data_IF_253404293318
#
_entry.id   IF_253404293318
#
_cell.length_a   1.000
_cell.length_b   1.000
_cell.length_c   1.000
_cell.angle_alpha   90.00
_cell.angle_beta   90.00
_cell.angle_gamma   90.00
#
_symmetry.space_group_name_H-M   'P 1'
#
loop_
_entity.id
_entity.type
_entity.pdbx_description
1 polymer ?
#
# COMPACT_ATOMS: atom_id res chain seq x y z
N UNK A 1 49.93 -5.48 -11.38
CA UNK A 1 48.04 -4.96 -10.81
C UNK A 1 47.75 -3.77 -10.20
N UNK A 2 48.61 -2.73 -9.79
CA UNK A 2 48.46 -1.19 -9.38
C UNK A 2 48.11 -0.57 -10.43
N UNK A 3 49.16 -0.41 -11.71
CA UNK A 3 48.82 0.38 -12.66
C UNK A 3 47.37 0.03 -13.33
N UNK A 4 47.21 -1.28 -13.92
CA UNK A 4 45.60 -1.36 -14.18
C UNK A 4 44.65 -1.25 -13.54
N UNK A 5 44.55 -1.31 -11.64
CA UNK A 5 43.54 -1.25 -11.77
C UNK A 5 43.24 0.34 -11.10
N UNK A 6 44.29 1.47 -11.39
CA UNK A 6 43.94 2.45 -11.47
C UNK A 6 43.53 2.88 -12.95
N UNK A 7 44.34 2.24 -14.11
CA UNK A 7 43.12 2.45 -15.61
C UNK A 7 41.91 2.11 -15.76
N UNK A 8 41.42 1.03 -14.98
CA UNK A 8 40.06 0.88 -14.78
C UNK A 8 38.96 0.94 -13.80
N UNK A 9 39.44 1.77 -13.01
CA UNK A 9 39.04 2.26 -11.74
C UNK A 9 39.14 1.08 -10.36
N UNK A 10 38.98 0.01 -10.87
CA UNK A 10 39.25 -1.07 -9.97
C UNK A 10 40.03 -1.38 -8.45
N UNK A 11 39.24 -1.99 -7.47
CA UNK A 11 40.08 -1.67 -6.29
C UNK A 11 40.90 -2.52 -6.35
N UNK A 12 42.58 -1.92 -5.86
CA UNK A 12 43.82 -2.65 -5.56
C UNK A 12 43.98 -3.43 -4.24
N UNK A 13 43.79 -4.38 -3.79
CA UNK A 13 43.92 -4.87 -2.12
C UNK A 13 44.69 -6.15 -2.35
N UNK A 14 46.25 -6.02 -2.11
CA UNK A 14 47.50 -6.89 -1.90
C UNK A 14 47.74 -7.87 -0.64
N UNK A 15 46.92 -6.70 0.58
CA UNK A 15 47.02 -7.37 1.65
C UNK A 15 45.96 -8.65 2.18
N UNK A 16 44.79 -8.40 1.27
CA UNK A 16 43.37 -9.44 1.47
C UNK A 16 42.76 -8.82 2.25
N UNK A 17 42.57 -7.60 2.90
CA UNK A 17 42.23 -6.57 3.83
C UNK A 17 40.29 -7.07 3.37
N UNK A 18 39.83 -7.07 4.78
CA UNK A 18 38.08 -7.15 4.22
C UNK A 18 37.78 -5.64 4.42
N UNK A 19 37.27 -4.79 3.28
CA UNK A 19 37.28 -3.31 3.08
C UNK A 19 35.80 -3.30 3.01
N UNK A 20 34.65 -4.71 2.92
CA UNK A 20 33.51 -4.30 2.60
C UNK A 20 33.14 -3.91 1.30
N UNK A 21 33.53 -3.50 0.64
CA UNK A 21 33.24 -3.54 -1.14
C UNK A 21 32.27 -4.36 -1.96
N UNK A 22 32.52 -5.93 -1.30
CA UNK A 22 31.24 -6.52 -1.93
C UNK A 22 29.90 -6.05 -1.58
N UNK A 23 29.53 -5.80 -0.55
CA UNK A 23 28.20 -5.01 0.21
C UNK A 23 27.82 -3.99 -0.41
N UNK A 24 28.96 -3.00 -0.76
CA UNK A 24 28.74 -1.51 -1.80
C UNK A 24 28.57 -2.13 -3.46
N UNK A 25 29.11 -3.26 -3.53
CA UNK A 25 29.02 -3.52 -5.16
C UNK A 25 27.49 -4.37 -5.46
N UNK A 26 27.11 -4.64 -4.86
CA UNK A 26 25.43 -5.26 -4.43
C UNK A 26 24.11 -4.48 -4.47
N UNK A 27 23.77 -4.69 -5.98
CA UNK A 27 22.95 -4.29 -6.48
C UNK A 27 21.63 -4.05 -5.56
N UNK A 28 21.09 -2.66 -5.53
CA UNK A 28 19.93 -2.59 -4.60
C UNK A 28 19.11 -3.27 -5.35
N UNK A 29 18.40 -3.74 -4.30
CA UNK A 29 16.72 -4.63 -4.77
C UNK A 29 15.32 -3.91 -4.70
N UNK A 30 15.43 -2.30 -4.46
CA UNK A 30 14.33 -1.67 -3.96
C UNK A 30 13.40 -1.91 -4.87
N UNK A 31 13.64 -1.28 -5.68
CA UNK A 31 12.97 -1.07 -6.94
C UNK A 31 12.09 -2.20 -7.33
N UNK A 32 12.95 -3.78 -7.68
CA UNK A 32 12.43 -4.66 -7.82
C UNK A 32 11.15 -4.67 -6.60
N UNK A 33 11.34 -4.85 -5.34
CA UNK A 33 10.67 -5.36 -4.01
C UNK A 33 9.36 -4.54 -4.09
N UNK A 34 9.62 -2.91 -4.06
CA UNK A 34 8.46 -1.67 -4.27
C UNK A 34 7.33 -2.16 -5.16
N UNK A 35 7.40 -2.67 -6.36
CA UNK A 35 7.18 -2.39 -7.67
C UNK A 35 6.46 -4.36 -7.44
N UNK A 36 6.08 -4.99 -6.63
CA UNK A 36 5.55 -6.21 -6.23
C UNK A 36 4.03 -6.31 -6.64
N UNK A 37 2.94 -5.35 -5.81
CA UNK A 37 2.19 -5.06 -6.54
C UNK A 37 1.64 -4.24 -7.65
N UNK A 38 0.89 -4.14 -8.19
CA UNK A 38 0.73 -2.92 -9.68
C UNK A 38 -0.17 -2.20 -8.96
N UNK A 39 0.40 -0.59 -9.67
CA UNK A 39 -0.03 0.70 -9.50
C UNK A 39 -1.58 0.15 -9.32
N UNK A 40 -2.17 0.76 -8.69
CA UNK A 40 -3.93 1.23 -8.76
C UNK A 40 -4.05 2.28 -9.67
N UNK A 41 -4.48 1.52 -10.87
CA UNK A 41 -5.00 2.51 -12.48
C UNK A 41 -6.28 2.11 -12.67
N UNK A 42 -7.07 3.01 -13.20
CA UNK A 42 -8.39 3.18 -13.76
C UNK A 42 -9.31 2.41 -12.75
N UNK A 43 -8.96 3.38 -11.33
CA UNK A 43 -10.19 3.34 -10.51
C UNK A 43 -11.51 4.12 -11.47
N UNK A 44 -12.74 2.98 -11.08
CA UNK A 44 -14.05 4.40 -11.46
C UNK A 44 -13.97 5.88 -11.40
N UNK A 45 -13.69 5.78 -10.04
CA UNK A 45 -13.31 7.76 -9.68
C UNK A 45 -12.59 8.60 -10.41
N UNK A 46 -11.12 8.19 -11.06
CA UNK A 46 -10.06 8.36 -11.93
C UNK A 46 -11.57 8.63 -13.36
N UNK A 47 -12.14 7.47 -13.66
CA UNK A 47 -12.85 7.40 -14.68
C UNK A 47 -14.12 8.45 -14.86
N UNK A 48 -14.63 8.86 -13.34
CA UNK A 48 -15.72 9.59 -13.46
C UNK A 48 -14.70 11.23 -13.46
N UNK A 49 -13.97 11.27 -13.21
CA UNK A 49 -13.38 12.80 -12.67
C UNK A 49 -12.59 13.01 -14.49
N UNK A 50 -12.28 11.93 -15.49
CA UNK A 50 -12.02 12.13 -16.85
C UNK A 50 -12.79 12.70 -17.65
N UNK A 51 -14.44 11.87 -17.36
CA UNK A 51 -15.50 12.14 -18.13
C UNK A 51 -16.77 12.70 -17.85
N UNK A 52 -16.83 13.72 -17.08
CA UNK A 52 -17.45 14.47 -16.38
C UNK A 52 -19.10 14.34 -16.86
N UNK A 53 -19.12 14.41 -17.98
CA UNK A 53 -20.46 14.56 -18.85
C UNK A 53 -21.08 13.13 -18.68
N UNK A 54 -20.63 12.14 -18.64
CA UNK A 54 -21.18 10.84 -18.68
C UNK A 54 -21.41 10.28 -17.30
N UNK A 55 -22.44 9.71 -17.15
CA UNK A 55 -22.91 9.50 -15.85
C UNK A 55 -22.25 7.55 -15.97
N UNK A 56 -21.48 7.53 -15.04
CA UNK A 56 -20.27 6.19 -15.02
C UNK A 56 -20.87 5.54 -13.56
N UNK A 57 -22.00 4.73 -13.87
CA UNK A 57 -22.27 3.22 -12.49
C UNK A 57 -21.03 2.43 -12.26
N UNK A 58 -21.13 2.06 -11.12
CA UNK A 58 -20.26 0.97 -10.20
C UNK A 58 -21.15 -0.34 -9.56
N UNK A 59 -21.65 -1.00 -10.83
CA UNK A 59 -22.63 -2.35 -10.36
C UNK A 59 -22.35 -2.61 -8.60
N UNK A 60 -21.33 -2.85 -8.51
CA UNK A 60 -20.64 -3.66 -7.23
C UNK A 60 -21.02 -2.44 -5.85
N UNK A 61 -20.83 -1.52 -6.20
CA UNK A 61 -21.31 -0.12 -5.66
C UNK A 61 -22.60 -0.20 -5.53
N UNK A 62 -23.12 0.02 -5.97
CA UNK A 62 -24.44 0.04 -6.39
C UNK A 62 -25.37 -1.46 -5.71
N UNK A 63 -24.86 -2.84 -5.52
CA UNK A 63 -25.07 -3.80 -5.29
C UNK A 63 -25.13 -3.91 -4.06
N UNK A 64 -23.99 -2.83 -3.70
CA UNK A 64 -23.47 -3.14 -1.48
C UNK A 64 -24.43 -1.92 -1.54
N UNK A 65 -24.98 -0.57 -2.13
CA UNK A 65 -25.97 0.29 -1.65
C UNK A 65 -27.05 -0.53 -1.71
N UNK A 66 -28.03 -0.98 -2.53
CA UNK A 66 -29.32 -1.73 -2.27
C UNK A 66 -29.22 -2.60 -1.17
N UNK A 67 -28.28 -3.73 -0.94
CA UNK A 67 -27.80 -4.63 0.17
C UNK A 67 -28.30 -3.96 1.62
N UNK A 68 -27.24 -2.65 1.79
CA UNK A 68 -26.81 -1.82 2.49
C UNK A 68 -28.47 -1.52 2.80
N UNK A 69 -29.96 -0.84 1.90
CA UNK A 69 -30.85 -0.30 2.19
C UNK A 69 -32.08 -1.32 2.98
N UNK A 70 -31.80 -2.66 2.23
CA UNK A 70 -32.66 -3.61 2.31
C UNK A 70 -32.10 -3.88 3.85
N UNK A 71 -30.67 -4.24 4.39
CA UNK A 71 -30.49 -4.82 6.10
C UNK A 71 -31.50 -3.47 6.81
N UNK A 72 -30.97 -1.97 6.20
CA UNK A 72 -31.72 -1.40 7.54
C UNK A 72 -33.49 -1.29 7.52
N UNK A 73 -34.14 -1.73 6.54
CA UNK A 73 -35.51 -1.53 6.05
C UNK A 73 -35.58 -3.08 6.83
N UNK A 74 -35.22 -4.17 7.62
CA UNK A 74 -35.19 -5.20 8.09
C UNK A 74 -34.51 -5.41 9.21
N UNK A 75 -34.36 -3.86 10.08
CA UNK A 75 -33.53 -3.77 11.50
C UNK A 75 -32.34 -4.56 11.52
N UNK A 76 -31.48 -5.05 10.67
CA UNK A 76 -30.85 -5.58 10.19
C UNK A 76 -29.49 -4.90 9.99
N UNK A 77 -29.54 -3.37 9.69
CA UNK A 77 -28.09 -2.85 9.73
C UNK A 77 -27.12 -2.95 10.66
N UNK A 78 -25.88 -2.51 10.36
CA UNK A 78 -24.94 -2.27 11.36
C UNK A 78 -25.27 -1.28 12.45
N UNK A 79 -24.64 -1.59 13.58
CA UNK A 79 -25.05 -0.78 14.47
C UNK A 79 -24.15 0.38 14.53
N UNK A 80 -24.91 1.14 15.06
CA UNK A 80 -23.62 2.77 15.16
C UNK A 80 -22.70 2.67 15.83
N UNK A 81 -21.44 2.33 15.11
CA UNK A 81 -19.70 2.54 15.58
C UNK A 81 -19.84 3.55 16.92
N UNK A 82 -19.56 3.19 17.83
CA UNK A 82 -18.83 3.90 19.36
C UNK A 82 -17.44 4.72 19.03
N UNK A 83 -17.13 5.78 19.00
CA UNK A 83 -16.10 6.44 18.82
C UNK A 83 -15.62 7.16 20.01
N UNK A 84 -16.55 7.37 21.12
CA UNK A 84 -16.33 7.80 22.68
C UNK A 84 -16.00 6.50 23.12
N UNK A 85 -15.62 6.80 24.63
CA UNK A 85 -15.21 5.42 25.88
C UNK A 85 -16.76 5.96 26.40
N UNK A 86 -17.42 6.97 26.59
CA UNK A 86 -18.58 7.17 27.21
C UNK A 86 -19.59 6.40 26.54
N UNK A 87 -19.84 5.91 24.84
CA UNK A 87 -20.46 5.05 24.38
C UNK A 87 -20.43 3.52 24.61
N UNK A 88 -19.32 2.95 25.47
CA UNK A 88 -18.92 2.04 25.24
C UNK A 88 -19.11 1.36 26.44
N UNK A 89 -20.45 0.93 26.40
CA UNK A 89 -21.04 -0.03 28.06
C UNK A 89 -20.33 -0.94 28.70
N UNK A 90 -18.84 -1.15 27.91
CA UNK A 90 -17.60 -2.33 28.63
C UNK A 90 -16.75 -1.36 30.11
N UNK A 91 -16.90 -0.60 29.78
CA UNK A 91 -16.54 0.13 30.90
C UNK A 91 -17.09 1.11 31.85
N UNK A 92 -18.84 1.26 31.68
CA UNK A 92 -19.92 0.78 32.43
C UNK A 92 -19.94 0.20 33.12
N UNK A 93 -19.04 -1.19 33.37
CA UNK A 93 -19.47 -2.46 34.13
C UNK A 93 -18.76 -2.04 35.37
N UNK A 94 -18.89 -1.10 36.20
CA UNK A 94 -18.31 -1.49 37.36
C UNK A 94 -19.14 -2.51 38.43
N UNK A 95 -18.56 -3.15 39.42
CA UNK A 95 -18.73 -4.42 40.15
C UNK A 95 -20.08 -3.79 40.62
#
# INVERSE_FOLDING_TARGET
MAVQCRVFNTTYNPERLRMGTHILHQRLKGASVASYYPPRIGTIKQLRALYPDFEILHDKEEDWLEAQQVARSRGKAPPKKKRTAAESKKFNKRR
#
